data_IF_802826010433
#
_entry.id   IF_802826010433
#
_cell.length_a   1.000
_cell.length_b   1.000
_cell.length_c   1.000
_cell.angle_alpha   90.00
_cell.angle_beta   90.00
_cell.angle_gamma   90.00
#
_symmetry.space_group_name_H-M   'P 1'
#
loop_
_entity.id
_entity.type
_entity.pdbx_description
1 polymer ?
#
# COMPACT_ATOMS: atom_id res chain seq x y z
N UNK A 1 -24.30 23.46 -81.51
CA UNK A 1 -22.97 23.15 -81.61
C UNK A 1 -21.96 24.13 -81.75
N UNK A 2 -21.23 23.95 -80.94
CA UNK A 2 -19.71 24.13 -81.05
C UNK A 2 -18.94 25.24 -81.30
N UNK A 3 -18.49 25.93 -80.10
CA UNK A 3 -17.23 25.09 -79.00
C UNK A 3 -16.05 25.45 -79.39
N UNK A 4 -15.61 26.31 -77.75
CA UNK A 4 -14.34 26.39 -77.13
C UNK A 4 -12.93 26.67 -77.93
N UNK A 5 -12.22 27.74 -77.08
CA UNK A 5 -11.05 27.53 -76.53
C UNK A 5 -9.91 27.59 -77.35
N UNK A 6 -8.70 28.78 -76.70
CA UNK A 6 -7.33 28.46 -76.63
C UNK A 6 -6.77 29.15 -76.20
N UNK A 7 -6.62 29.12 -74.69
CA UNK A 7 -5.40 29.49 -74.08
C UNK A 7 -4.22 28.89 -73.97
N UNK A 8 -3.12 30.10 -74.61
CA UNK A 8 -1.54 29.50 -74.79
C UNK A 8 -1.03 30.26 -73.60
N UNK A 9 -0.22 29.52 -72.74
CA UNK A 9 1.31 29.94 -72.32
C UNK A 9 2.68 29.40 -72.89
N UNK A 10 3.60 30.05 -72.02
CA UNK A 10 4.98 29.36 -72.08
C UNK A 10 5.56 29.99 -70.85
N UNK A 11 5.50 29.43 -69.82
CA UNK A 11 7.13 28.56 -69.45
C UNK A 11 8.13 29.79 -69.31
N UNK A 12 8.87 30.00 -68.61
CA UNK A 12 8.98 29.64 -67.35
C UNK A 12 10.74 29.44 -66.94
N UNK A 13 11.39 29.95 -65.67
CA UNK A 13 12.31 29.41 -65.09
C UNK A 13 12.29 29.33 -63.97
N UNK A 14 13.38 28.21 -63.46
CA UNK A 14 13.77 27.47 -61.81
C UNK A 14 14.29 27.71 -61.73
N UNK A 15 13.89 27.99 -60.45
CA UNK A 15 15.23 28.33 -59.08
C UNK A 15 14.51 27.49 -57.89
N UNK A 16 15.48 26.33 -57.45
CA UNK A 16 14.92 25.50 -56.37
C UNK A 16 14.87 25.84 -54.85
N UNK A 17 14.27 25.39 -53.93
CA UNK A 17 14.37 25.36 -52.51
C UNK A 17 14.23 23.64 -52.21
N UNK A 18 15.22 23.15 -51.91
CA UNK A 18 15.48 22.54 -51.13
C UNK A 18 16.65 22.92 -49.88
N UNK A 19 15.21 22.48 -49.11
CA UNK A 19 15.88 22.22 -47.44
C UNK A 19 15.24 22.52 -46.00
N UNK A 20 14.33 21.99 -45.32
CA UNK A 20 13.91 22.40 -44.50
C UNK A 20 12.97 21.27 -43.86
N UNK A 21 13.06 20.43 -43.76
CA UNK A 21 12.54 19.83 -43.11
C UNK A 21 13.62 18.67 -42.21
N UNK A 22 12.84 19.27 -40.46
CA UNK A 22 12.97 18.40 -39.44
C UNK A 22 12.88 19.00 -38.68
N UNK A 23 12.17 18.69 -37.25
CA UNK A 23 12.23 19.30 -35.76
C UNK A 23 11.14 19.40 -35.33
N UNK A 24 9.75 19.76 -35.34
CA UNK A 24 8.91 20.29 -34.65
C UNK A 24 8.03 19.43 -33.67
N UNK A 25 8.26 17.79 -33.89
CA UNK A 25 7.25 16.56 -33.69
C UNK A 25 7.30 15.94 -32.92
N UNK A 26 8.83 15.85 -31.77
CA UNK A 26 9.32 15.26 -30.67
C UNK A 26 8.91 15.47 -29.31
N UNK A 27 8.92 16.93 -29.31
CA UNK A 27 8.29 17.46 -28.18
C UNK A 27 7.28 17.13 -27.31
N UNK A 28 6.34 17.36 -28.22
CA UNK A 28 4.98 16.75 -27.64
C UNK A 28 4.29 15.44 -27.41
N UNK A 29 5.42 14.39 -28.19
CA UNK A 29 5.11 13.39 -27.35
C UNK A 29 5.60 13.21 -26.26
N UNK A 30 7.12 13.56 -25.19
CA UNK A 30 7.14 13.31 -24.25
C UNK A 30 6.67 13.49 -23.36
N UNK A 31 5.69 14.80 -22.86
CA UNK A 31 5.23 15.46 -22.50
C UNK A 31 3.90 14.85 -22.29
N UNK A 32 3.43 14.04 -22.91
CA UNK A 32 1.96 13.00 -22.80
C UNK A 32 2.21 11.74 -21.79
N UNK A 33 3.43 11.18 -22.02
CA UNK A 33 4.37 9.90 -21.20
C UNK A 33 4.62 10.47 -19.84
N UNK A 34 5.25 11.81 -19.75
CA UNK A 34 5.34 12.09 -18.24
C UNK A 34 3.94 12.42 -17.47
N UNK A 35 3.10 13.14 -17.98
CA UNK A 35 1.63 13.15 -17.22
C UNK A 35 0.86 11.97 -17.34
N UNK A 36 0.74 10.87 -18.23
CA UNK A 36 -0.01 9.46 -17.90
C UNK A 36 0.95 8.79 -16.86
N UNK A 37 2.39 8.97 -16.62
CA UNK A 37 2.80 8.44 -15.42
C UNK A 37 2.82 8.94 -14.32
N UNK A 38 2.61 10.37 -13.87
CA UNK A 38 2.06 10.71 -12.49
C UNK A 38 0.64 10.60 -12.04
N UNK A 39 -0.44 10.22 -13.49
CA UNK A 39 -1.45 10.16 -12.65
C UNK A 39 -2.00 8.97 -12.26
N UNK A 40 -1.02 7.68 -13.24
CA UNK A 40 -1.15 6.69 -12.58
C UNK A 40 -0.76 6.29 -11.09
N UNK A 41 0.73 6.95 -10.85
CA UNK A 41 1.06 6.29 -9.30
C UNK A 41 0.21 7.24 -8.55
N UNK A 42 -0.06 8.19 -8.96
CA UNK A 42 -1.52 9.04 -7.91
C UNK A 42 -2.38 8.19 -7.57
N UNK A 43 -3.14 7.41 -9.03
CA UNK A 43 -4.02 6.30 -8.68
C UNK A 43 -3.58 5.28 -7.63
N UNK A 44 -2.80 5.11 -7.88
CA UNK A 44 -2.17 3.83 -7.35
C UNK A 44 -1.67 4.39 -5.74
N UNK A 45 -1.61 5.35 -5.43
CA UNK A 45 -1.18 5.66 -4.13
C UNK A 45 -2.62 6.19 -2.98
N UNK A 46 -3.78 6.78 -4.16
CA UNK A 46 -5.11 6.45 -3.91
C UNK A 46 -5.45 5.37 -3.42
N UNK A 47 -5.51 4.31 -4.54
CA UNK A 47 -5.91 2.45 -4.17
C UNK A 47 -5.39 2.52 -2.74
N UNK A 48 -4.20 2.28 -2.68
CA UNK A 48 -3.12 1.79 -1.52
C UNK A 48 -3.59 2.30 -0.22
N UNK A 49 -3.59 3.69 0.23
CA UNK A 49 -3.98 4.64 1.29
C UNK A 49 -5.82 4.26 1.50
N UNK A 50 -6.78 3.54 0.50
CA UNK A 50 -8.03 3.49 0.63
C UNK A 50 -7.83 1.84 1.29
N UNK A 51 -7.15 1.38 1.11
CA UNK A 51 -6.99 -0.38 1.09
C UNK A 51 -6.93 -0.28 2.72
N UNK A 52 -5.71 0.27 3.08
CA UNK A 52 -4.87 0.96 4.42
C UNK A 52 -6.10 1.45 5.44
N UNK A 53 -7.23 1.95 4.81
CA UNK A 53 -8.43 2.73 5.45
C UNK A 53 -9.14 1.43 6.05
N UNK A 54 -9.19 0.28 4.42
CA UNK A 54 -10.51 -0.20 4.99
C UNK A 54 -10.14 -1.56 6.19
N UNK A 55 -8.53 -1.80 6.04
CA UNK A 55 -8.02 -2.69 6.72
C UNK A 55 -8.32 -1.94 8.17
N UNK A 56 -8.02 -0.73 8.73
CA UNK A 56 -7.95 -0.50 9.91
C UNK A 56 -9.71 -0.41 10.34
N UNK A 57 -10.21 -0.02 9.32
CA UNK A 57 -11.89 -0.08 9.55
C UNK A 57 -12.42 -1.32 10.02
N UNK A 58 -12.17 -2.40 9.05
CA UNK A 58 -12.17 -4.02 10.04
C UNK A 58 -11.67 -4.37 11.10
N UNK A 59 -10.75 -3.85 11.94
CA UNK A 59 -10.20 -4.06 12.79
C UNK A 59 -10.95 -3.47 14.30
N UNK A 60 -11.28 -2.68 13.49
CA UNK A 60 -11.73 -1.62 14.90
C UNK A 60 -13.10 -1.34 14.98
N UNK A 61 -13.96 -2.02 13.67
CA UNK A 61 -15.30 -2.17 14.01
C UNK A 61 -15.67 -3.05 13.92
N UNK A 62 -17.31 -3.58 13.83
CA UNK A 62 -17.79 -4.76 13.37
C UNK A 62 -18.63 -4.82 12.15
N UNK A 63 -17.89 -4.66 11.39
CA UNK A 63 -18.55 -4.63 9.55
C UNK A 63 -19.45 -5.86 9.10
N UNK A 64 -20.23 -5.68 8.94
CA UNK A 64 -20.59 -7.24 8.50
C UNK A 64 -21.28 -7.32 7.08
N UNK A 65 -21.27 -5.94 6.31
CA UNK A 65 -22.01 -6.13 4.94
C UNK A 65 -21.32 -4.78 4.54
N UNK A 66 -20.77 -5.09 3.12
CA UNK A 66 -20.05 -4.35 1.78
C UNK A 66 -20.84 -3.10 1.74
N UNK A 67 -21.86 -2.78 2.34
CA UNK A 67 -22.45 -1.50 2.54
C UNK A 67 -22.03 -0.65 3.55
N UNK A 68 -22.03 -1.32 4.75
CA UNK A 68 -21.23 -0.26 6.01
C UNK A 68 -20.10 -0.19 5.81
N UNK A 69 -18.75 -1.36 4.77
CA UNK A 69 -17.49 -0.73 4.29
C UNK A 69 -17.38 0.45 3.72
N UNK A 70 -18.21 0.15 3.00
CA UNK A 70 -18.53 1.67 1.91
C UNK A 70 -18.82 2.95 2.70
N UNK A 71 -19.71 2.64 3.58
CA UNK A 71 -19.76 4.00 4.76
C UNK A 71 -18.86 3.93 5.66
N UNK A 72 -17.85 3.24 5.90
CA UNK A 72 -16.70 3.44 6.53
C UNK A 72 -15.90 3.98 5.71
N UNK A 73 -15.36 3.73 4.66
CA UNK A 73 -14.23 4.38 3.92
C UNK A 73 -14.95 5.74 3.87
N UNK A 74 -16.05 5.93 3.29
CA UNK A 74 -16.38 7.27 2.88
C UNK A 74 -16.27 8.46 4.15
N UNK A 75 -16.96 7.73 5.20
CA UNK A 75 -16.62 8.76 6.56
C UNK A 75 -14.73 9.09 6.67
N UNK A 76 -14.44 7.98 6.57
CA UNK A 76 -12.84 8.41 6.68
C UNK A 76 -12.13 9.04 5.24
N UNK A 77 -13.01 9.24 4.58
CA UNK A 77 -12.68 10.04 3.26
C UNK A 77 -12.34 9.72 1.93
N UNK A 78 -12.43 8.44 2.21
CA UNK A 78 -11.97 7.90 0.76
C UNK A 78 -13.32 7.54 0.17
N UNK A 79 -13.53 7.48 -1.24
CA UNK A 79 -14.48 7.69 -1.95
C UNK A 79 -14.54 6.08 -2.69
N UNK A 80 -15.32 5.55 -2.23
CA UNK A 80 -15.58 3.85 -2.35
C UNK A 80 -16.81 3.77 -3.10
N UNK A 81 -17.29 2.77 -3.81
CA UNK A 81 -18.44 1.92 -3.98
C UNK A 81 -18.43 0.78 -4.31
N UNK A 82 -19.86 -0.03 -3.94
CA UNK A 82 -19.89 -1.87 -4.04
C UNK A 82 -18.88 -1.94 -4.84
N UNK A 83 -18.81 -2.24 -6.08
CA UNK A 83 -17.68 -2.84 -6.60
C UNK A 83 -16.11 -2.48 -6.12
N UNK A 84 -15.82 -1.00 -6.02
CA UNK A 84 -14.40 -0.86 -5.41
C UNK A 84 -14.63 -1.33 -4.25
N UNK A 85 -15.23 -1.90 -3.55
CA UNK A 85 -14.97 -2.60 -1.93
C UNK A 85 -14.74 -4.14 -2.56
N UNK A 86 -15.54 -4.60 -2.96
CA UNK A 86 -15.82 -6.29 -2.89
C UNK A 86 -14.48 -6.39 -3.92
N UNK A 87 -13.78 -5.67 -4.75
CA UNK A 87 -12.58 -5.65 -5.74
C UNK A 87 -10.96 -5.97 -4.26
N UNK A 88 -11.34 -4.51 -3.46
CA UNK A 88 -10.47 -4.92 -2.57
C UNK A 88 -10.63 -5.76 -1.30
N UNK A 89 -11.65 -6.20 -1.28
CA UNK A 89 -12.10 -7.69 -0.37
C UNK A 89 -10.91 -8.61 -1.14
N UNK A 90 -11.74 -9.04 -2.00
CA UNK A 90 -10.76 -10.03 -2.60
C UNK A 90 -9.12 -9.88 -2.58
N UNK A 91 -8.92 -8.69 -3.50
CA UNK A 91 -7.09 -8.35 -3.49
C UNK A 91 -6.38 -8.08 -1.87
N UNK A 92 -7.64 -7.73 -0.92
CA UNK A 92 -7.04 -7.68 0.46
C UNK A 92 -7.20 -9.25 1.22
N UNK A 93 -7.92 -10.25 0.77
CA UNK A 93 -7.78 -11.49 0.96
C UNK A 93 -8.93 -11.12 2.65
N UNK A 94 -9.34 -10.63 2.47
CA UNK A 94 -10.57 -10.26 3.59
C UNK A 94 -11.60 -11.37 4.03
N UNK A 95 -11.98 -12.01 4.99
CA UNK A 95 -12.96 -13.24 5.64
C UNK A 95 -13.65 -12.91 6.22
N UNK A 96 -14.72 -13.11 6.27
CA UNK A 96 -16.03 -13.57 7.59
C UNK A 96 -15.60 -14.21 8.89
N UNK A 97 -15.22 -13.71 9.55
CA UNK A 97 -14.98 -14.27 11.43
C UNK A 97 -16.26 -14.25 12.01
N UNK A 98 -16.51 -15.35 12.76
CA UNK A 98 -17.50 -15.13 13.94
C UNK A 98 -17.10 -14.08 14.95
N UNK A 99 -17.50 -12.95 15.33
CA UNK A 99 -17.28 -12.00 16.34
C UNK A 99 -18.28 -11.84 17.47
N UNK A 100 -18.47 -11.71 18.60
CA UNK A 100 -19.18 -11.83 19.55
C UNK A 100 -20.90 -12.39 19.20
N UNK A 101 -20.62 -13.45 18.31
CA UNK A 101 -21.93 -13.95 18.04
C UNK A 101 -22.90 -13.50 16.66
N UNK A 102 -22.03 -12.99 16.08
CA UNK A 102 -22.23 -12.57 14.13
C UNK A 102 -21.35 -12.24 13.52
N UNK A 103 -21.03 -12.70 12.20
CA UNK A 103 -19.86 -12.24 11.56
C UNK A 103 -19.77 -11.01 10.82
N UNK A 104 -18.04 -10.80 11.01
CA UNK A 104 -17.64 -9.41 10.38
C UNK A 104 -16.86 -9.91 9.34
N UNK A 105 -16.66 -8.76 8.99
CA UNK A 105 -15.26 -8.60 7.93
C UNK A 105 -14.06 -8.41 8.67
N UNK A 106 -13.15 -9.32 8.66
CA UNK A 106 -11.90 -9.17 9.23
C UNK A 106 -10.33 -9.14 8.38
N UNK A 107 -9.63 -8.83 8.69
CA UNK A 107 -8.50 -9.28 8.17
C UNK A 107 -8.19 -10.92 7.60
N UNK A 108 -7.46 -11.20 6.57
CA UNK A 108 -6.81 -13.03 6.65
C UNK A 108 -6.42 -13.22 7.82
N UNK A 109 -5.64 -12.66 8.48
CA UNK A 109 -4.94 -12.78 10.18
C UNK A 109 -5.93 -13.39 10.85
N UNK A 110 -7.38 -12.80 10.93
CA UNK A 110 -7.97 -13.03 11.68
C UNK A 110 -8.97 -14.46 11.97
N UNK A 111 -8.68 -14.64 10.80
CA UNK A 111 -9.08 -15.96 10.69
C UNK A 111 -8.35 -17.41 11.10
N UNK A 112 -7.14 -16.94 11.55
CA UNK A 112 -6.00 -17.91 11.94
C UNK A 112 -6.41 -18.32 13.42
N UNK A 113 -6.69 -19.90 13.71
CA UNK A 113 -6.42 -20.25 15.10
C UNK A 113 -5.71 -19.92 15.58
N UNK A 114 -5.25 -19.47 16.85
CA UNK A 114 -4.27 -18.98 16.72
C UNK A 114 -4.12 -17.75 18.34
N UNK A 115 -3.59 -18.10 19.03
CA UNK A 115 -3.61 -16.57 19.54
C UNK A 115 -2.49 -15.77 19.34
N UNK A 116 -2.45 -14.32 19.38
CA UNK A 116 -1.77 -13.36 18.65
C UNK A 116 -0.42 -13.67 18.54
N UNK A 117 -0.11 -14.46 19.60
CA UNK A 117 1.51 -14.82 19.63
C UNK A 117 1.91 -16.09 18.58
N UNK A 118 0.86 -16.53 18.28
CA UNK A 118 0.93 -17.62 17.30
C UNK A 118 1.22 -17.04 15.51
N UNK A 119 0.15 -15.63 15.75
CA UNK A 119 -0.03 -14.79 14.78
C UNK A 119 1.68 -13.95 14.37
N UNK A 120 2.02 -13.54 15.25
CA UNK A 120 3.13 -12.89 15.56
C UNK A 120 4.34 -14.00 15.31
N UNK A 121 4.43 -15.16 15.47
CA UNK A 121 5.43 -16.09 15.18
C UNK A 121 5.60 -16.42 13.59
N UNK A 122 4.20 -16.45 12.89
CA UNK A 122 4.22 -16.69 11.51
C UNK A 122 4.32 -15.40 10.54
N UNK A 123 4.22 -14.49 11.12
CA UNK A 123 4.34 -12.80 10.14
C UNK A 123 5.84 -12.98 10.29
N UNK A 124 7.01 -13.34 11.44
CA UNK A 124 8.14 -13.71 11.54
C UNK A 124 9.02 -14.74 10.64
N UNK A 125 8.12 -15.78 10.69
CA UNK A 125 8.24 -16.69 9.48
C UNK A 125 8.37 -16.24 7.94
N UNK A 126 7.22 -15.70 7.67
CA UNK A 126 6.47 -15.24 6.35
C UNK A 126 8.02 -14.41 5.85
N UNK A 127 8.24 -13.35 6.55
CA UNK A 127 8.67 -12.20 6.50
C UNK A 127 9.90 -11.91 7.38
N UNK A 128 10.99 -11.80 6.40
CA UNK A 128 12.32 -11.11 7.21
C UNK A 128 11.97 -10.39 8.58
N UNK A 129 12.38 -10.12 9.37
CA UNK A 129 12.00 -8.90 10.19
C UNK A 129 13.73 -8.91 11.51
N UNK A 130 14.20 -7.75 11.22
CA UNK A 130 15.70 -7.62 12.12
C UNK A 130 14.80 -6.67 13.41
N UNK A 131 15.75 -6.40 14.41
CA UNK A 131 15.11 -5.90 15.95
C UNK A 131 16.82 -5.25 16.27
N UNK A 132 16.45 -4.09 16.83
CA UNK A 132 17.50 -3.24 17.36
C UNK A 132 17.28 -2.78 18.77
N UNK A 133 17.66 -2.71 19.76
CA UNK A 133 17.61 -1.55 20.68
C UNK A 133 17.58 -0.13 20.83
N UNK A 134 17.10 0.11 21.46
CA UNK A 134 17.40 1.85 21.42
C UNK A 134 16.50 2.06 23.38
N UNK A 135 17.55 1.94 23.99
CA UNK A 135 17.33 2.25 25.86
C UNK A 135 16.28 1.33 25.80
N UNK A 136 14.98 1.54 26.60
CA UNK A 136 13.78 1.21 26.65
C UNK A 136 13.30 0.67 25.14
N UNK A 137 13.48 1.36 23.90
CA UNK A 137 12.37 0.35 22.66
C UNK A 137 13.31 -0.57 22.10
N UNK A 138 12.33 -1.04 21.51
CA UNK A 138 12.84 -2.01 20.60
C UNK A 138 12.55 -1.58 18.87
N UNK A 139 12.91 -1.21 18.09
CA UNK A 139 13.06 -0.56 16.71
C UNK A 139 12.73 -2.37 16.38
N UNK A 140 11.84 -2.13 15.42
CA UNK A 140 12.25 -3.86 14.49
C UNK A 140 11.82 -3.08 12.99
N UNK A 141 12.19 -3.48 12.19
CA UNK A 141 12.94 -3.18 10.89
C UNK A 141 11.65 -4.37 9.79
N UNK A 142 10.77 -4.08 9.08
CA UNK A 142 10.16 -4.62 8.45
C UNK A 142 10.16 -4.86 6.99
N UNK A 143 9.51 -5.58 5.87
CA UNK A 143 9.59 -4.58 4.53
C UNK A 143 8.66 -3.93 4.05
N UNK A 144 8.87 -3.18 3.61
CA UNK A 144 7.83 -1.88 3.19
C UNK A 144 6.33 -2.08 2.90
N UNK A 145 5.55 -1.28 3.85
CA UNK A 145 4.26 -1.63 3.80
C UNK A 145 3.80 -2.51 4.78
N UNK A 146 4.27 -3.54 5.65
CA UNK A 146 3.95 -4.65 6.32
C UNK A 146 3.96 -3.98 7.89
N UNK A 147 4.54 -3.25 8.16
CA UNK A 147 4.76 -2.22 10.00
C UNK A 147 4.11 -1.99 10.32
N UNK A 148 2.67 -2.08 9.60
CA UNK A 148 0.88 -2.07 10.09
C UNK A 148 0.42 -3.36 10.66
N UNK A 149 1.02 -4.39 10.07
CA UNK A 149 0.74 -5.75 10.36
C UNK A 149 1.54 -6.51 11.59
N UNK A 150 2.89 -6.03 11.58
CA UNK A 150 3.92 -6.25 12.23
C UNK A 150 3.05 -6.07 13.70
N UNK A 151 2.87 -4.53 13.98
CA UNK A 151 2.45 -3.60 15.20
C UNK A 151 1.23 -4.26 15.56
N UNK A 152 0.51 -4.75 14.62
CA UNK A 152 -0.89 -4.80 15.12
C UNK A 152 -0.73 -6.95 15.39
N UNK A 153 0.15 -7.51 14.86
CA UNK A 153 1.04 -9.27 15.72
C UNK A 153 1.02 -8.82 17.03
N UNK A 154 2.05 -7.80 17.39
CA UNK A 154 2.45 -7.88 18.47
C UNK A 154 1.20 -7.12 19.59
N UNK A 155 0.70 -6.28 19.07
CA UNK A 155 -0.54 -5.84 20.36
C UNK A 155 -1.11 -6.96 20.97
N UNK A 156 -2.02 -7.69 19.75
CA UNK A 156 -2.21 -8.96 19.48
C UNK A 156 -1.88 -9.66 20.69
N UNK A 157 -0.54 -10.09 20.48
CA UNK A 157 -0.23 -11.11 21.25
C UNK A 157 0.33 -11.09 22.98
N UNK A 158 -0.36 -9.51 23.38
CA UNK A 158 0.21 -9.43 24.73
C UNK A 158 1.26 -9.50 25.20
N UNK A 159 2.15 -9.45 24.82
CA UNK A 159 4.10 -9.52 25.49
C UNK A 159 3.87 -8.36 26.34
N UNK A 160 4.39 -9.11 27.74
CA UNK A 160 3.98 -8.32 28.90
C UNK A 160 5.05 -7.28 28.81
N UNK A 161 5.86 -7.77 28.49
CA UNK A 161 7.42 -6.54 28.71
C UNK A 161 7.08 -5.22 27.59
N UNK A 162 5.70 -5.71 26.50
CA UNK A 162 5.63 -4.33 25.73
C UNK A 162 4.47 -3.86 26.31
N UNK A 163 4.67 -2.35 26.72
CA UNK A 163 3.55 -1.10 26.56
C UNK A 163 2.65 -0.91 25.45
N UNK A 164 3.10 -0.96 24.33
CA UNK A 164 2.58 -0.53 23.28
C UNK A 164 3.39 -0.23 21.99
N UNK A 165 2.88 -0.21 20.28
CA UNK A 165 3.49 -0.48 19.59
C UNK A 165 3.11 0.95 19.04
N UNK A 166 3.79 1.49 17.62
CA UNK A 166 3.82 2.41 16.72
C UNK A 166 4.54 2.14 15.46
N UNK A 167 3.65 2.03 14.18
CA UNK A 167 4.06 1.60 12.94
C UNK A 167 4.42 3.03 11.71
N UNK A 168 5.45 3.07 11.71
CA UNK A 168 5.26 3.46 10.50
C UNK A 168 4.98 2.61 9.14
N UNK A 169 5.84 2.60 7.41
CA UNK A 169 6.15 1.99 6.64
C UNK A 169 6.61 0.79 7.05
N UNK A 170 7.67 0.52 7.14
CA UNK A 170 9.02 -0.45 7.11
C UNK A 170 9.80 -0.83 8.39
N UNK A 171 8.69 0.24 9.36
CA UNK A 171 9.48 0.15 10.74
C UNK A 171 8.27 0.48 11.44
N UNK A 172 8.43 -0.46 12.95
CA UNK A 172 7.67 -0.53 14.11
C UNK A 172 8.46 0.21 15.36
N UNK A 173 8.02 1.20 16.10
CA UNK A 173 8.51 1.16 17.55
C UNK A 173 7.95 0.18 18.53
N UNK A 174 8.33 -0.14 19.49
CA UNK A 174 7.79 -0.95 20.79
C UNK A 174 8.70 -0.34 22.11
N UNK A 175 7.48 0.44 22.21
CA UNK A 175 7.70 0.40 23.75
C UNK A 175 8.23 -0.50 25.22
N UNK A 176 9.31 -0.45 25.73
CA UNK A 176 9.03 -1.45 26.90
C UNK A 176 8.98 -0.27 28.23
N UNK A 177 8.59 -0.62 29.21
CA UNK A 177 8.55 0.27 30.50
C UNK A 177 10.09 -0.17 31.26
N UNK A 178 11.29 -0.39 30.67
CA UNK A 178 12.46 -0.35 31.29
C UNK A 178 13.09 -1.05 30.11
N UNK A 179 14.35 -0.92 30.23
CA UNK A 179 15.73 -1.40 29.25
C UNK A 179 16.23 -2.85 29.64
N UNK A 180 15.56 -3.22 30.75
CA UNK A 180 16.05 -4.27 31.06
C UNK A 180 14.47 -5.25 30.23
N UNK A 181 13.49 -4.60 30.65
CA UNK A 181 12.09 -5.29 29.57
C UNK A 181 12.39 -5.17 27.95
N UNK A 182 12.93 -4.17 27.49
CA UNK A 182 13.18 -3.62 26.56
C UNK A 182 14.21 -5.18 25.84
N UNK A 183 15.29 -5.46 26.37
CA UNK A 183 15.90 -6.41 26.34
C UNK A 183 15.29 -8.12 26.18
N UNK A 184 14.53 -8.26 27.44
CA UNK A 184 13.60 -9.19 27.32
C UNK A 184 12.54 -9.86 26.54
N UNK A 185 11.89 -8.53 25.76
CA UNK A 185 11.21 -8.24 24.60
C UNK A 185 11.97 -9.00 23.31
N UNK A 186 13.18 -8.20 23.45
CA UNK A 186 13.97 -8.49 21.68
C UNK A 186 14.06 -9.58 21.79
N UNK A 187 14.81 -10.71 22.96
CA UNK A 187 15.32 -11.74 23.41
C UNK A 187 13.78 -12.61 23.09
N UNK A 188 12.74 -12.53 23.37
CA UNK A 188 11.91 -13.40 23.12
C UNK A 188 11.30 -13.28 21.84
N UNK A 189 11.26 -12.15 21.38
CA UNK A 189 10.91 -11.94 19.54
C UNK A 189 12.49 -12.54 18.63
N UNK A 190 13.62 -12.83 18.68
CA UNK A 190 14.48 -13.65 18.27
C UNK A 190 14.08 -15.32 18.46
N UNK A 191 13.18 -15.63 19.36
CA UNK A 191 12.55 -16.62 19.45
C UNK A 191 11.58 -17.05 18.17
N UNK A 192 11.12 -16.34 17.51
CA UNK A 192 10.56 -16.30 16.89
C UNK A 192 10.69 -15.90 15.33
N UNK A 193 12.21 -15.86 15.15
CA UNK A 193 12.59 -15.62 13.75
C UNK A 193 13.39 -14.14 13.84
N UNK A 194 13.01 -13.13 14.62
CA UNK A 194 13.69 -12.08 14.02
C UNK A 194 15.47 -11.97 14.49
N UNK A 195 15.58 -11.26 13.87
CA UNK A 195 17.30 -11.09 13.13
C UNK A 195 17.61 -9.69 14.08
N UNK A 196 19.03 -10.07 15.32
CA UNK A 196 19.14 -9.00 15.60
C UNK A 196 19.98 -8.13 14.85
N UNK A 197 20.28 -7.08 15.08
CA UNK A 197 20.71 -5.88 14.70
C UNK A 197 21.76 -4.89 15.49
N UNK A 198 23.11 -4.54 15.33
CA UNK A 198 23.43 -4.03 16.12
C UNK A 198 23.57 -2.42 15.82
N UNK A 199 23.16 -1.26 16.61
CA UNK A 199 23.04 -0.25 16.64
C UNK A 199 24.65 0.26 16.17
N UNK A 200 24.71 1.28 15.03
CA UNK A 200 25.67 1.44 14.23
C UNK A 200 26.17 2.90 15.10
#
# INVERSE_FOLDING_TARGET
MSGRRGRRVPRGDRGDPRHGFGRATSRRRAGRHRVRGRRMREALARKHHRQQALLRAVAQQRLSTQAELVRALRGAGYPATQATVSRDIVELGLVKVARDGAHAYAPPSAATPGGGTERLRRFCEDYPVEGALAANLVVLRSLPGTANALAAALDASRIEEAIGTLAGDDTVFVAASTERHARALLGRLTTFGIARREAK
#
